data_IF_956222042613
#
_entry.id   IF_956222042613
#
_cell.length_a   1.000
_cell.length_b   1.000
_cell.length_c   1.000
_cell.angle_alpha   90.00
_cell.angle_beta   90.00
_cell.angle_gamma   90.00
#
_symmetry.space_group_name_H-M   'P 1'
#
loop_
_entity.id
_entity.type
_entity.pdbx_description
1 polymer ?
#
# COMPACT_ATOMS: atom_id res chain seq x y z
N UNK A 1 -25.68 2.22 19.26
CA UNK A 1 -25.41 2.55 18.49
C UNK A 1 -25.57 4.57 19.20
N UNK A 2 -26.24 5.45 19.24
CA UNK A 2 -26.01 6.46 19.72
C UNK A 2 -25.34 6.89 20.94
N UNK A 3 -26.26 5.65 22.00
CA UNK A 3 -24.72 5.96 23.22
C UNK A 3 -23.98 5.27 23.15
N UNK A 4 -23.25 4.84 22.23
CA UNK A 4 -21.90 4.34 21.89
C UNK A 4 -21.22 5.08 20.82
N UNK A 5 -21.38 6.48 20.60
CA UNK A 5 -20.63 7.16 19.56
C UNK A 5 -19.68 7.70 20.18
N UNK A 6 -18.39 7.61 19.97
CA UNK A 6 -16.87 8.45 20.23
C UNK A 6 -16.58 9.03 19.13
N UNK A 7 -15.27 8.96 19.02
CA UNK A 7 -14.79 9.29 17.86
C UNK A 7 -14.91 9.22 16.60
N UNK A 8 -15.79 8.22 16.25
CA UNK A 8 -16.13 7.91 15.44
C UNK A 8 -15.66 6.06 14.99
N UNK A 9 -16.63 5.63 13.93
CA UNK A 9 -16.78 4.25 13.27
C UNK A 9 -15.72 3.80 12.17
N UNK A 10 -15.04 3.64 11.93
CA UNK A 10 -14.39 3.68 10.53
C UNK A 10 -13.34 2.41 10.06
N UNK A 11 -13.32 2.06 8.84
CA UNK A 11 -12.73 1.22 8.91
C UNK A 11 -10.93 1.22 8.71
N UNK A 12 -10.40 -0.05 9.57
CA UNK A 12 -9.05 0.79 9.08
C UNK A 12 -8.18 0.17 7.97
N UNK A 13 -7.33 1.68 7.42
CA UNK A 13 -6.77 1.85 6.43
C UNK A 13 -5.52 0.78 6.40
N UNK A 14 -5.12 0.09 5.14
CA UNK A 14 -3.80 -0.70 5.66
C UNK A 14 -2.96 -0.34 5.30
N UNK A 15 -3.09 1.04 4.29
CA UNK A 15 -1.86 2.02 3.48
C UNK A 15 -1.88 2.61 5.08
N UNK A 16 -2.26 3.01 5.96
CA UNK A 16 -1.88 4.30 6.79
C UNK A 16 -0.99 3.13 8.21
N UNK A 17 -1.97 1.95 8.39
CA UNK A 17 -1.23 0.87 9.07
C UNK A 17 -0.09 0.65 8.65
N UNK A 18 0.20 0.64 7.08
CA UNK A 18 1.67 0.05 7.08
C UNK A 18 2.71 1.49 6.98
N UNK A 19 2.37 2.94 7.17
CA UNK A 19 2.91 3.67 7.59
C UNK A 19 3.58 4.03 8.66
N UNK A 20 2.69 4.10 9.73
CA UNK A 20 3.04 3.62 11.08
C UNK A 20 3.72 2.37 11.33
N UNK A 21 4.09 1.38 10.80
CA UNK A 21 4.45 -0.06 10.73
C UNK A 21 5.96 0.41 10.65
N UNK A 22 6.08 1.30 9.53
CA UNK A 22 7.32 1.78 9.09
C UNK A 22 8.21 2.81 10.28
N UNK A 23 7.42 2.78 11.11
CA UNK A 23 7.94 3.87 12.02
C UNK A 23 9.37 3.35 12.69
N UNK A 24 10.41 3.61 12.94
CA UNK A 24 11.64 2.95 13.57
C UNK A 24 11.74 3.51 15.38
N UNK A 25 11.92 2.78 16.01
CA UNK A 25 11.95 2.73 18.05
C UNK A 25 12.89 3.73 17.72
N UNK A 26 12.64 4.92 18.62
CA UNK A 26 13.67 6.26 18.87
C UNK A 26 14.25 6.02 20.02
N UNK A 27 14.79 4.77 20.18
CA UNK A 27 15.68 4.41 21.06
C UNK A 27 17.48 3.54 20.66
N UNK A 28 17.08 3.60 18.72
CA UNK A 28 17.96 3.21 18.33
C UNK A 28 17.83 1.48 18.13
N UNK A 29 17.50 1.06 18.55
CA UNK A 29 17.15 -0.39 18.75
C UNK A 29 17.13 -1.40 17.11
N UNK A 30 16.41 -0.58 16.53
CA UNK A 30 16.42 -0.97 14.86
C UNK A 30 15.47 -2.12 14.77
N UNK A 31 14.65 -1.68 16.04
CA UNK A 31 13.15 -2.11 15.47
C UNK A 31 12.27 -1.52 15.29
N UNK A 32 10.70 -1.91 15.09
CA UNK A 32 9.39 -1.03 14.48
C UNK A 32 8.86 -0.27 16.24
N UNK A 33 8.51 0.75 16.06
CA UNK A 33 7.82 1.45 16.73
C UNK A 33 6.33 1.26 17.58
N UNK A 34 5.77 0.31 16.57
CA UNK A 34 4.32 0.19 16.63
C UNK A 34 4.46 -1.47 16.15
N UNK A 35 4.79 -2.31 17.10
CA UNK A 35 4.50 -3.75 16.68
C UNK A 35 3.68 -4.08 15.89
N UNK A 36 2.36 -3.48 16.88
CA UNK A 36 1.25 -4.06 16.46
C UNK A 36 0.63 -3.79 15.40
N UNK A 37 1.14 -2.53 14.60
CA UNK A 37 0.52 -2.68 13.10
C UNK A 37 1.25 -3.40 12.28
N UNK A 38 2.19 -3.89 12.85
CA UNK A 38 2.93 -5.29 11.80
C UNK A 38 1.94 -6.40 11.83
N UNK A 39 1.85 -6.64 13.40
CA UNK A 39 0.49 -7.84 13.56
C UNK A 39 -0.80 -7.74 12.59
N UNK A 40 -1.12 -6.38 12.82
CA UNK A 40 -2.57 -6.20 11.96
C UNK A 40 -1.79 -6.55 10.62
N UNK A 41 -1.20 -5.69 9.84
CA UNK A 41 -1.18 -5.85 8.42
C UNK A 41 -0.63 -7.30 8.30
N UNK A 42 0.42 -8.49 9.08
CA UNK A 42 0.25 -9.50 9.03
C UNK A 42 -0.83 -10.45 9.11
N UNK A 43 -2.08 -10.21 9.90
CA UNK A 43 -3.34 -10.98 10.24
C UNK A 43 -4.44 -10.38 9.50
N UNK A 44 -4.26 -9.32 8.47
CA UNK A 44 -5.45 -8.85 7.82
C UNK A 44 -5.41 -8.97 5.93
N UNK A 45 -4.23 -9.86 5.93
CA UNK A 45 -4.11 -10.05 4.35
C UNK A 45 -5.13 -10.77 3.56
N UNK A 46 -5.74 -10.50 2.64
CA UNK A 46 -7.10 -10.77 1.69
C UNK A 46 -6.39 -11.97 1.02
N UNK A 47 -7.61 -13.03 0.98
CA UNK A 47 -7.52 -14.46 0.28
C UNK A 47 -6.62 -14.75 -1.20
N UNK A 48 -6.94 -13.27 -1.86
CA UNK A 48 -6.56 -13.26 -3.04
C UNK A 48 -4.01 -12.32 -2.69
N UNK A 49 -4.03 -12.32 -1.88
CA UNK A 49 -2.75 -11.72 -1.42
C UNK A 49 -2.56 -10.39 -1.30
N UNK A 50 -3.82 -9.43 -1.58
CA UNK A 50 -3.53 -8.30 -1.31
C UNK A 50 -4.02 -7.69 -0.16
N UNK A 51 -4.23 -6.30 0.22
CA UNK A 51 -4.85 -5.75 1.28
C UNK A 51 -5.58 -4.67 0.68
N UNK A 52 -6.73 -4.31 1.49
CA UNK A 52 -7.89 -3.32 1.01
C UNK A 52 -9.26 -3.52 1.77
N UNK A 53 -10.02 -2.66 1.10
CA UNK A 53 -11.53 -3.11 1.66
C UNK A 53 -12.32 -4.19 1.85
N UNK A 54 -11.69 -5.72 0.74
CA UNK A 54 -12.41 -6.79 0.84
C UNK A 54 -13.69 -7.17 0.71
N UNK A 55 -14.86 -6.12 0.48
CA UNK A 55 -16.05 -5.86 -0.08
C UNK A 55 -15.97 -5.45 -1.42
N UNK A 56 -15.39 -4.54 -1.76
CA UNK A 56 -15.63 -3.92 -2.99
C UNK A 56 -13.90 -3.88 -3.85
N UNK A 57 -13.59 -4.22 -4.78
CA UNK A 57 -12.22 -4.23 -5.31
C UNK A 57 -12.16 -2.94 -6.51
N UNK A 58 -11.12 -2.08 -5.73
CA UNK A 58 -10.69 -1.23 -6.83
C UNK A 58 -9.38 -1.47 -7.11
N UNK A 59 -8.66 -1.49 -8.04
CA UNK A 59 -7.49 -1.46 -8.42
C UNK A 59 -6.69 -0.34 -7.56
N UNK A 60 -6.62 0.45 -7.59
CA UNK A 60 -6.06 2.35 -6.97
C UNK A 60 -6.16 1.85 -5.79
N UNK A 61 -6.91 1.43 -4.92
CA UNK A 61 -6.88 0.96 -3.07
C UNK A 61 -6.26 -0.18 -3.64
N UNK A 62 -6.37 -1.28 -3.53
CA UNK A 62 -5.67 -2.84 -3.84
C UNK A 62 -4.46 -2.62 -4.19
N UNK A 63 -3.85 -1.82 -5.07
CA UNK A 63 -2.43 -1.64 -5.26
C UNK A 63 -1.85 -0.84 -4.27
N UNK A 64 -2.63 0.26 -3.88
CA UNK A 64 -1.80 1.49 -3.12
C UNK A 64 -1.87 0.93 -1.34
N UNK A 65 -2.49 0.00 -1.48
CA UNK A 65 -2.73 -0.95 0.17
C UNK A 65 -1.46 -2.15 0.18
N UNK A 66 -1.83 -2.99 -0.65
CA UNK A 66 -1.02 -3.68 -0.88
C UNK A 66 0.59 -3.31 -0.93
N UNK A 67 0.89 -2.67 -1.83
CA UNK A 67 2.78 -2.13 -1.90
C UNK A 67 2.84 -1.30 -0.86
N UNK A 68 2.26 -0.77 -0.11
CA UNK A 68 2.68 -0.23 1.22
C UNK A 68 2.72 -1.59 2.28
N UNK A 69 1.54 -2.44 2.68
CA UNK A 69 1.83 -3.24 3.57
C UNK A 69 3.33 -4.28 2.87
N UNK A 70 3.28 -4.91 1.50
CA UNK A 70 4.20 -5.58 1.14
C UNK A 70 5.66 -4.76 1.51
N UNK A 71 6.20 -3.80 1.42
CA UNK A 71 6.93 -2.84 2.10
C UNK A 71 6.92 -2.62 3.29
N UNK A 72 6.17 -2.67 4.20
CA UNK A 72 6.40 -2.89 5.44
C UNK A 72 6.82 -4.02 6.25
N UNK A 73 6.44 -5.04 5.54
CA UNK A 73 6.72 -6.16 6.19
C UNK A 73 8.35 -6.78 5.67
N UNK A 74 8.56 -6.28 4.58
CA UNK A 74 9.90 -6.37 3.55
C UNK A 74 11.13 -5.71 4.91
N UNK A 75 10.44 -4.82 4.78
CA UNK A 75 11.67 -3.57 5.32
C UNK A 75 11.87 -4.23 6.84
N UNK A 76 10.97 -5.22 7.65
CA UNK A 76 11.60 -5.33 8.50
C UNK A 76 11.86 -7.12 8.77
N UNK A 77 11.85 -7.81 7.49
CA UNK A 77 11.99 -8.74 6.99
C UNK A 77 11.34 -9.97 7.65
N UNK A 78 9.85 -9.96 8.06
CA UNK A 78 8.71 -10.82 8.37
C UNK A 78 8.13 -11.30 7.24
N UNK A 79 7.31 -12.20 8.06
CA UNK A 79 6.02 -12.77 7.07
C UNK A 79 6.49 -12.75 5.65
N UNK A 80 7.76 -13.49 4.90
CA UNK A 80 8.67 -13.25 3.81
C UNK A 80 7.09 -14.29 2.70
N UNK A 81 6.42 -15.21 3.48
CA UNK A 81 5.66 -15.62 2.17
C UNK A 81 4.15 -14.67 2.04
N UNK A 82 3.75 -13.78 3.09
CA UNK A 82 2.56 -13.10 3.17
C UNK A 82 3.12 -11.94 2.13
N UNK A 83 4.58 -11.37 2.06
CA UNK A 83 4.74 -10.43 0.92
C UNK A 83 5.14 -11.28 -0.41
N UNK A 84 5.53 -12.84 -0.82
CA UNK A 84 5.51 -12.91 -1.57
C UNK A 84 4.14 -12.67 -2.73
N UNK A 85 2.64 -13.57 -1.70
CA UNK A 85 1.47 -13.47 -2.20
C UNK A 85 1.34 -11.98 -2.18
N UNK A 86 1.77 -11.01 -1.85
CA UNK A 86 1.04 -9.49 -2.15
C UNK A 86 2.18 -9.29 -3.40
N UNK A 87 3.03 -9.57 -3.48
CA UNK A 87 3.92 -9.59 -4.91
C UNK A 87 3.41 -10.65 -6.32
N UNK A 88 2.85 -11.29 -5.54
CA UNK A 88 2.15 -12.25 -6.94
C UNK A 88 0.75 -11.33 -7.35
N UNK A 89 0.04 -10.78 -6.70
CA UNK A 89 -1.20 -10.05 -6.62
C UNK A 89 -0.61 -9.04 -7.37
N UNK A 90 0.54 -8.51 -6.94
CA UNK A 90 0.51 -6.89 -7.40
C UNK A 90 0.94 -7.30 -9.02
N UNK A 91 1.77 -8.38 -9.41
CA UNK A 91 2.24 -8.48 -10.61
C UNK A 91 0.81 -9.01 -11.51
N UNK A 92 0.06 -9.57 -11.17
CA UNK A 92 -0.81 -9.82 -11.54
C UNK A 92 -2.35 -8.86 -12.35
N UNK A 93 -1.79 -7.55 -11.30
CA UNK A 93 -3.15 -6.64 -11.51
C UNK A 93 -2.65 -5.36 -11.53
N UNK A 94 -0.92 -4.93 -11.86
CA UNK A 94 -0.68 -3.62 -11.68
C UNK A 94 -0.99 -2.95 -12.54
N UNK A 95 -1.31 -3.32 -14.12
CA UNK A 95 -1.89 -2.89 -15.45
C UNK A 95 -3.36 -2.81 -15.50
N UNK A 96 -4.09 -3.35 -14.55
CA UNK A 96 -5.36 -2.52 -14.18
C UNK A 96 -5.30 -1.05 -13.91
N UNK A 97 -4.36 -0.36 -13.22
CA UNK A 97 -4.38 1.39 -13.00
C UNK A 97 -5.00 1.58 -14.58
N UNK A 98 -4.26 1.36 -15.59
CA UNK A 98 -4.27 1.88 -16.84
C UNK A 98 -5.93 1.53 -17.56
N UNK A 99 -6.74 0.66 -16.72
CA UNK A 99 -8.03 0.50 -17.60
C UNK A 99 -9.41 1.36 -16.46
N UNK A 100 -8.52 1.86 -14.79
CA UNK A 100 -9.81 2.04 -13.57
C UNK A 100 -9.78 3.24 -13.97
N UNK A 101 -11.43 3.59 -14.13
CA UNK A 101 -11.56 4.98 -14.11
C UNK A 101 -11.31 6.07 -12.93
N UNK A 102 -10.38 7.39 -13.14
CA UNK A 102 -9.80 8.10 -12.01
C UNK A 102 -11.06 8.74 -10.89
N UNK A 103 -12.64 8.68 -11.52
CA UNK A 103 -13.21 8.75 -10.66
C UNK A 103 -13.32 8.00 -9.00
N UNK A 104 -12.49 6.97 -9.03
CA UNK A 104 -12.45 6.23 -7.99
C UNK A 104 -11.05 5.81 -7.41
N UNK A 105 -10.15 6.92 -8.01
CA UNK A 105 -8.40 7.08 -7.49
C UNK A 105 -8.19 7.92 -6.28
N UNK A 106 -8.12 7.06 -5.19
CA UNK A 106 -7.94 7.63 -3.86
C UNK A 106 -7.10 8.88 -3.80
N UNK A 107 -7.82 10.09 -3.34
CA UNK A 107 -6.95 11.47 -2.66
C UNK A 107 -5.63 11.24 -2.68
N UNK A 108 -4.86 11.85 -3.95
CA UNK A 108 -3.39 11.87 -3.78
C UNK A 108 -2.73 10.39 -4.01
N UNK A 109 -3.60 9.74 -4.50
CA UNK A 109 -2.96 8.56 -5.59
C UNK A 109 -1.23 8.95 -6.35
N UNK A 110 -1.76 9.67 -6.99
CA UNK A 110 -0.29 10.55 -7.97
C UNK A 110 0.58 10.67 -7.53
N UNK A 111 0.79 11.18 -6.01
CA UNK A 111 1.91 11.34 -4.99
C UNK A 111 2.15 10.19 -4.07
N UNK A 112 1.35 9.84 -3.74
CA UNK A 112 2.30 8.47 -2.92
C UNK A 112 2.12 6.94 -3.25
N UNK A 113 1.58 6.81 -4.14
CA UNK A 113 1.92 5.78 -5.32
C UNK A 113 3.87 5.37 -5.80
N UNK A 114 3.96 6.79 -6.56
CA UNK A 114 4.91 6.91 -7.11
C UNK A 114 6.10 6.76 -5.84
N UNK A 115 6.32 8.07 -4.68
CA UNK A 115 6.38 7.69 -3.46
C UNK A 115 7.01 6.25 -3.04
N UNK A 116 6.10 5.34 -2.91
CA UNK A 116 6.03 4.05 -2.40
C UNK A 116 6.65 3.33 -3.50
N UNK A 117 7.20 3.44 -5.13
CA UNK A 117 7.60 2.97 -5.67
C UNK A 117 9.19 2.74 -5.49
N UNK A 118 9.73 4.17 -5.32
CA UNK A 118 10.75 4.33 -5.31
C UNK A 118 11.19 3.93 -3.46
N UNK A 119 10.03 3.70 -2.79
CA UNK A 119 10.67 3.00 -1.23
C UNK A 119 10.74 1.52 -1.84
N UNK A 120 9.95 1.16 -2.98
CA UNK A 120 9.87 -0.36 -3.51
C UNK A 120 11.21 -0.76 -3.94
N UNK A 121 11.94 0.09 -5.30
CA UNK A 121 12.58 0.07 -5.42
C UNK A 121 14.18 0.10 -4.45
N UNK A 122 14.05 1.13 -3.42
CA UNK A 122 15.32 0.79 -1.98
C UNK A 122 15.41 -0.95 -1.59
N UNK A 123 14.43 -1.25 -1.39
CA UNK A 123 14.02 -3.08 -0.89
C UNK A 123 14.43 -4.37 -1.73
N UNK A 124 15.02 -4.00 -2.99
CA UNK A 124 14.65 -4.69 -4.14
C UNK A 124 13.36 -5.17 -4.72
N UNK A 125 12.34 -4.90 -4.46
CA UNK A 125 11.05 -4.82 -4.69
C UNK A 125 11.14 -4.72 -6.38
N UNK A 126 11.03 -5.65 -7.33
CA UNK A 126 11.24 -5.72 -8.54
C UNK A 126 9.59 -5.85 -9.22
N UNK A 127 9.17 -4.16 -9.31
CA UNK A 127 7.76 -4.74 -10.10
C UNK A 127 8.29 -4.93 -11.60
N UNK A 128 7.95 -5.56 -12.31
CA UNK A 128 8.33 -5.56 -13.81
C UNK A 128 7.07 -4.65 -14.69
N UNK A 129 7.90 -3.06 -14.89
CA UNK A 129 6.83 -2.08 -14.99
C UNK A 129 6.45 -1.51 -16.29
N UNK A 130 6.97 -2.04 -17.53
CA UNK A 130 7.64 -1.52 -18.68
C UNK A 130 6.67 -0.91 -19.95
N UNK A 131 5.29 -1.29 -19.13
CA UNK A 131 4.27 -0.26 -19.76
C UNK A 131 3.95 0.93 -19.17
N UNK A 132 3.29 0.23 -17.25
CA UNK A 132 2.37 1.40 -16.72
C UNK A 132 3.00 2.08 -16.41
N UNK A 133 4.36 2.91 -16.18
CA UNK A 133 5.03 3.59 -15.93
C UNK A 133 4.66 5.33 -16.32
N UNK A 134 4.23 4.94 -17.64
CA UNK A 134 4.40 6.27 -18.52
C UNK A 134 3.20 7.05 -18.72
N UNK A 135 1.90 5.99 -18.09
CA UNK A 135 0.93 6.98 -17.90
C UNK A 135 1.21 8.21 -16.80
N UNK A 136 1.68 7.55 -15.46
CA UNK A 136 1.78 7.85 -13.94
C UNK A 136 3.03 9.41 -14.15
N UNK A 137 3.97 9.04 -15.11
CA UNK A 137 5.20 10.24 -15.36
C UNK A 137 4.54 11.03 -15.93
N UNK A 138 3.66 10.86 -17.08
CA UNK A 138 2.75 11.70 -17.62
C UNK A 138 1.65 12.78 -16.96
N UNK A 139 0.87 12.16 -16.27
CA UNK A 139 0.33 12.58 -15.17
C UNK A 139 0.96 13.53 -13.66
N UNK A 140 2.21 13.59 -13.70
CA UNK A 140 3.22 14.05 -12.81
C UNK A 140 3.78 15.32 -13.70
N UNK A 141 3.94 15.16 -14.76
CA UNK A 141 4.30 15.85 -15.49
C UNK A 141 3.15 17.20 -16.13
N UNK A 142 1.82 16.85 -16.75
CA UNK A 142 0.67 17.07 -16.75
C UNK A 142 0.61 18.29 -15.33
N UNK A 143 0.84 17.76 -13.94
CA UNK A 143 0.27 18.53 -12.80
C UNK A 143 1.58 19.23 -12.46
N UNK A 144 2.40 19.40 -13.03
CA UNK A 144 3.00 20.53 -12.80
C UNK A 144 3.08 21.71 -14.09
N UNK A 145 2.55 21.80 -14.75
CA UNK A 145 2.19 22.92 -16.15
C UNK A 145 1.42 23.41 -15.49
N UNK A 146 0.38 23.75 -14.22
CA UNK A 146 -0.29 24.50 -13.74
C UNK A 146 0.10 25.14 -12.71
#
# INVERSE_FOLDING_TARGET
MLESMGDGEVSISAYDTAWVALVKDLNGTHSPQFPSSLEWIANNQLHDGSWGDSQIFQAHDRIINNLACVIALKTWKIHPKKCEKGMEFLQANIRRLEDENAEHMPIGFEIAFPSLLEMAKSLDIQIHHEDSVINLQNLIHEFRTH
#
